data_IF_808214910379
#
_entry.id   IF_808214910379
#
_cell.length_a   1.000
_cell.length_b   1.000
_cell.length_c   1.000
_cell.angle_alpha   90.00
_cell.angle_beta   90.00
_cell.angle_gamma   90.00
#
_symmetry.space_group_name_H-M   'P 1'
#
loop_
_entity.id
_entity.type
_entity.pdbx_description
1 polymer ?
#
# COMPACT_ATOMS: atom_id res chain seq x y z
N UNK A 1 -76.12 -34.05 5.36
CA UNK A 1 -75.29 -34.03 6.25
C UNK A 1 -74.04 -34.41 5.21
N UNK A 2 -72.95 -33.36 5.39
CA UNK A 2 -71.98 -33.34 5.08
C UNK A 2 -70.38 -33.12 6.11
N UNK A 3 -70.28 -34.13 6.12
CA UNK A 3 -69.14 -34.02 7.18
C UNK A 3 -67.92 -34.07 6.54
N UNK A 4 -67.10 -32.37 7.03
CA UNK A 4 -66.08 -32.47 6.33
C UNK A 4 -64.65 -33.02 7.09
N UNK A 5 -64.10 -33.63 6.94
CA UNK A 5 -62.47 -34.21 7.22
C UNK A 5 -62.07 -33.08 7.15
N UNK A 6 -61.41 -32.42 7.99
CA UNK A 6 -60.36 -31.44 8.38
C UNK A 6 -59.20 -32.62 8.80
N UNK A 7 -58.76 -33.14 7.80
CA UNK A 7 -57.54 -33.83 8.38
C UNK A 7 -55.99 -33.12 8.50
N UNK A 8 -56.18 -32.67 9.90
CA UNK A 8 -55.05 -32.23 10.19
C UNK A 8 -54.02 -32.98 9.72
N UNK A 9 -53.23 -32.50 8.86
CA UNK A 9 -51.29 -33.36 8.42
C UNK A 9 -50.45 -33.28 9.74
N UNK A 10 -50.71 -33.81 10.34
CA UNK A 10 -48.70 -33.25 11.38
C UNK A 10 -47.78 -33.52 10.04
N UNK A 11 -46.95 -32.54 10.60
CA UNK A 11 -45.92 -32.45 9.64
C UNK A 11 -44.97 -33.29 10.31
N UNK A 12 -44.37 -34.33 9.28
CA UNK A 12 -43.48 -35.22 9.31
C UNK A 12 -41.95 -34.91 9.73
N UNK A 13 -41.25 -35.10 11.02
CA UNK A 13 -39.95 -34.30 10.76
C UNK A 13 -38.88 -34.36 9.69
N UNK A 14 -39.37 -35.14 8.75
CA UNK A 14 -38.44 -34.93 7.39
C UNK A 14 -39.41 -33.69 6.62
N UNK A 15 -40.80 -32.89 6.58
CA UNK A 15 -40.83 -31.86 6.36
C UNK A 15 -40.15 -30.63 7.09
N UNK A 16 -40.40 -30.85 7.99
CA UNK A 16 -39.71 -29.85 8.81
C UNK A 16 -38.28 -29.99 8.31
N UNK A 17 -37.28 -30.20 8.22
CA UNK A 17 -36.40 -30.71 7.84
C UNK A 17 -35.92 -30.38 6.18
N UNK A 18 -36.84 -30.32 5.74
CA UNK A 18 -36.63 -30.00 4.15
C UNK A 18 -37.24 -28.34 4.25
N UNK A 19 -37.65 -28.24 5.28
CA UNK A 19 -38.37 -26.84 5.13
C UNK A 19 -37.16 -26.02 5.79
N UNK A 20 -36.15 -26.85 7.12
CA UNK A 20 -35.48 -25.81 7.15
C UNK A 20 -34.23 -25.97 6.35
N UNK A 21 -34.04 -26.93 5.71
CA UNK A 21 -33.10 -27.25 4.37
C UNK A 21 -33.31 -26.05 3.45
N UNK A 22 -34.18 -25.91 2.98
CA UNK A 22 -34.76 -24.40 1.86
C UNK A 22 -34.38 -23.36 2.24
N UNK A 23 -34.63 -23.11 3.29
CA UNK A 23 -34.17 -21.31 4.43
C UNK A 23 -32.84 -21.49 4.57
N UNK A 24 -32.58 -22.60 5.50
CA UNK A 24 -31.02 -21.88 5.89
C UNK A 24 -29.82 -21.98 4.94
N UNK A 25 -30.05 -23.35 3.84
CA UNK A 25 -29.13 -23.61 3.07
C UNK A 25 -28.87 -22.43 1.81
N UNK A 26 -29.87 -21.30 1.68
CA UNK A 26 -29.66 -20.06 0.54
C UNK A 26 -28.96 -18.96 1.43
N UNK A 27 -29.22 -18.78 2.85
CA UNK A 27 -28.48 -17.91 3.83
C UNK A 27 -26.97 -18.05 3.81
N UNK A 28 -26.91 -19.54 4.64
CA UNK A 28 -25.81 -19.63 4.47
C UNK A 28 -24.85 -19.60 3.48
N UNK A 29 -25.58 -19.86 2.41
CA UNK A 29 -24.58 -19.99 1.19
C UNK A 29 -23.88 -18.45 0.65
N UNK A 30 -25.21 -17.38 0.85
CA UNK A 30 -24.67 -15.84 0.88
C UNK A 30 -24.37 -15.23 2.03
N UNK A 31 -24.06 -15.66 2.92
CA UNK A 31 -23.19 -15.00 4.13
C UNK A 31 -21.61 -15.93 4.03
N UNK A 32 -21.27 -17.17 3.27
CA UNK A 32 -20.29 -17.86 3.41
C UNK A 32 -19.72 -17.16 2.04
N UNK A 33 -20.36 -16.90 1.03
CA UNK A 33 -20.10 -16.14 -0.27
C UNK A 33 -19.48 -14.52 -0.12
N UNK A 34 -20.50 -13.47 0.78
CA UNK A 34 -19.73 -13.02 1.37
C UNK A 34 -18.76 -12.45 1.97
N UNK A 35 -18.57 -13.57 3.10
CA UNK A 35 -17.06 -13.65 3.76
C UNK A 35 -15.96 -14.05 2.66
N UNK A 36 -16.38 -15.06 2.59
CA UNK A 36 -15.37 -14.90 1.03
C UNK A 36 -14.60 -13.98 -0.13
N UNK A 37 -15.84 -12.91 -0.19
CA UNK A 37 -15.99 -11.83 -1.02
C UNK A 37 -15.05 -10.20 -0.43
N UNK A 38 -15.41 -10.57 0.80
CA UNK A 38 -14.75 -9.80 1.68
C UNK A 38 -12.97 -9.89 2.10
N UNK A 39 -12.85 -11.37 2.37
CA UNK A 39 -11.15 -11.86 2.39
C UNK A 39 -10.63 -11.49 0.95
N UNK A 40 -11.15 -11.33 0.01
CA UNK A 40 -10.65 -11.62 -1.47
C UNK A 40 -10.37 -9.95 -2.01
N UNK A 41 -11.47 -8.76 -1.38
CA UNK A 41 -11.30 -7.70 -1.17
C UNK A 41 -9.74 -7.17 -0.66
N UNK A 42 -10.16 -7.35 0.80
CA UNK A 42 -8.59 -7.22 1.83
C UNK A 42 -7.80 -7.61 1.01
N UNK A 43 -7.32 -9.08 0.31
CA UNK A 43 -6.02 -9.33 0.17
C UNK A 43 -5.75 -8.63 -1.53
N UNK A 44 -6.73 -7.94 -2.15
CA UNK A 44 -6.90 -7.21 -3.55
C UNK A 44 -6.24 -5.91 -2.70
N UNK A 45 -6.67 -5.29 -1.84
CA UNK A 45 -6.30 -3.89 -1.52
C UNK A 45 -4.43 -3.99 -0.90
N UNK A 46 -4.40 -5.25 -0.33
CA UNK A 46 -3.29 -5.54 0.64
C UNK A 46 -1.98 -5.84 -0.63
N UNK A 47 -2.44 -6.66 -1.75
CA UNK A 47 -1.66 -6.76 -3.31
C UNK A 47 -1.13 -5.15 -3.17
N UNK A 48 -2.58 -4.83 -3.50
CA UNK A 48 -1.83 -3.45 -4.47
C UNK A 48 -1.03 -2.12 -3.96
N UNK A 49 -1.18 -2.21 -2.44
CA UNK A 49 0.12 -1.98 -1.35
C UNK A 49 1.31 -2.16 -1.88
N UNK A 50 1.56 -3.69 -2.04
CA UNK A 50 2.67 -4.45 -2.50
C UNK A 50 3.43 -4.32 -3.74
N UNK A 51 2.72 -4.20 -4.51
CA UNK A 51 2.84 -4.17 -6.14
C UNK A 51 2.84 -2.38 -6.39
N UNK A 52 2.56 -1.34 -5.88
CA UNK A 52 2.98 0.08 -5.80
C UNK A 52 4.35 0.00 -4.84
N UNK A 53 4.64 -0.21 -4.14
CA UNK A 53 5.33 -0.16 -3.32
C UNK A 53 6.69 -0.67 -4.08
N UNK A 54 6.85 -2.35 -4.54
CA UNK A 54 7.70 -2.71 -5.20
C UNK A 54 8.18 -2.21 -6.30
N UNK A 55 7.03 -1.81 -7.32
CA UNK A 55 7.71 -0.57 -8.66
C UNK A 55 8.22 0.59 -8.53
N UNK A 56 7.57 1.22 -7.17
CA UNK A 56 7.86 2.20 -7.10
C UNK A 56 9.59 2.62 -6.50
N UNK A 57 9.77 1.67 -6.15
CA UNK A 57 11.31 1.34 -5.31
C UNK A 57 12.28 2.05 -5.83
N UNK A 58 12.40 1.88 -6.91
CA UNK A 58 13.62 2.26 -8.21
C UNK A 58 13.20 4.05 -8.44
N UNK A 59 12.27 4.27 -7.79
CA UNK A 59 11.94 6.02 -8.04
C UNK A 59 12.17 6.63 -6.98
N UNK A 60 12.27 6.19 -6.38
CA UNK A 60 12.23 6.88 -4.41
C UNK A 60 10.91 6.82 -4.33
N UNK A 61 10.55 8.47 -4.02
CA UNK A 61 9.48 9.31 -3.91
C UNK A 61 8.38 9.22 -5.08
N UNK A 62 7.50 8.49 -4.89
CA UNK A 62 6.46 8.81 -5.62
C UNK A 62 5.31 9.24 -4.89
N UNK A 63 3.86 9.74 -5.57
CA UNK A 63 2.71 10.34 -4.52
C UNK A 63 2.50 9.04 -4.49
N UNK A 64 2.36 7.88 -5.45
CA UNK A 64 1.65 6.29 -5.29
C UNK A 64 2.14 5.68 -3.87
N UNK A 65 3.27 6.35 -3.96
CA UNK A 65 4.17 5.26 -3.13
C UNK A 65 3.57 5.96 -1.57
N UNK A 66 4.00 7.65 -1.25
CA UNK A 66 3.63 8.08 -0.35
C UNK A 66 2.05 8.00 -0.05
N UNK A 67 0.95 7.86 -0.32
CA UNK A 67 -0.32 7.15 -0.41
C UNK A 67 -0.51 6.00 -0.25
N UNK A 68 0.34 4.90 -0.23
CA UNK A 68 0.11 3.82 -0.25
C UNK A 68 1.01 3.35 1.38
N UNK A 69 2.06 4.55 1.53
CA UNK A 69 2.24 4.03 3.10
C UNK A 69 1.69 4.81 4.32
N UNK A 70 1.10 5.91 4.00
CA UNK A 70 0.13 6.27 4.75
C UNK A 70 -1.45 5.89 5.02
N UNK A 71 -1.44 4.67 4.29
CA UNK A 71 -2.78 3.87 4.78
C UNK A 71 -2.77 2.21 4.77
N UNK A 72 -1.35 2.41 5.16
CA UNK A 72 -0.98 0.92 5.74
C UNK A 72 -1.28 0.69 7.04
N UNK A 73 -1.23 1.11 8.02
CA UNK A 73 -2.12 0.71 9.18
C UNK A 73 -3.38 0.39 9.10
N UNK A 74 -3.91 1.21 8.35
CA UNK A 74 -5.58 1.00 8.01
C UNK A 74 -5.84 -0.54 7.27
N UNK A 75 -5.06 -0.74 6.13
CA UNK A 75 -4.88 -1.83 5.14
C UNK A 75 -4.47 -3.23 5.93
N UNK A 76 -3.70 -3.04 6.72
CA UNK A 76 -2.75 -4.55 7.68
C UNK A 76 -3.18 -3.91 8.54
N UNK A 77 -4.54 -3.76 9.47
CA UNK A 77 -4.80 -3.47 10.69
C UNK A 77 -4.76 -4.71 11.36
N UNK A 78 -4.87 -5.59 10.83
CA UNK A 78 -5.08 -7.51 11.34
C UNK A 78 -3.61 -7.95 11.46
N UNK A 79 -2.54 -7.25 11.32
CA UNK A 79 -1.05 -7.74 10.57
C UNK A 79 -0.41 -6.61 11.43
N UNK A 80 0.34 -7.26 12.52
CA UNK A 80 1.06 -6.40 13.51
C UNK A 80 2.40 -6.30 13.24
N UNK A 81 2.93 -7.32 12.42
CA UNK A 81 4.54 -7.47 11.27
C UNK A 81 4.39 -6.26 10.60
N UNK A 82 3.70 -6.09 9.99
CA UNK A 82 3.60 -5.43 8.76
C UNK A 82 3.77 -3.98 9.42
N UNK A 83 2.58 -3.59 10.61
CA UNK A 83 2.37 -2.03 11.21
C UNK A 83 3.66 -1.76 11.54
N UNK A 84 4.27 -2.82 12.56
CA UNK A 84 5.96 -2.78 13.39
C UNK A 84 7.22 -2.86 12.26
N UNK A 85 7.19 -2.93 10.81
CA UNK A 85 7.84 -2.94 10.00
C UNK A 85 7.89 -1.11 9.18
N UNK A 86 6.68 -0.93 9.28
CA UNK A 86 6.26 0.32 8.71
C UNK A 86 6.75 1.47 9.74
N UNK A 87 6.30 1.08 11.08
CA UNK A 87 6.65 2.17 12.17
C UNK A 87 8.33 2.52 12.27
N UNK A 88 9.06 1.34 11.97
CA UNK A 88 10.42 1.39 12.27
C UNK A 88 11.14 1.83 10.97
N UNK A 89 9.91 1.93 9.48
CA UNK A 89 10.62 2.86 8.27
C UNK A 89 10.25 3.89 8.39
N UNK A 90 9.29 4.76 9.08
CA UNK A 90 8.64 5.77 9.42
C UNK A 90 9.47 6.73 10.23
N UNK A 91 9.86 5.33 11.95
CA UNK A 91 10.96 6.36 12.71
C UNK A 91 12.09 7.16 11.87
N UNK A 92 12.68 6.77 10.81
CA UNK A 92 13.69 6.45 10.03
C UNK A 92 13.73 7.35 9.15
N UNK A 93 12.56 8.18 7.89
CA UNK A 93 12.20 8.74 7.23
C UNK A 93 12.03 10.67 8.31
N UNK A 94 11.46 10.36 9.56
CA UNK A 94 11.32 11.29 10.54
C UNK A 94 12.93 12.20 11.05
N UNK A 95 14.14 11.64 10.10
CA UNK A 95 15.13 11.70 10.52
C UNK A 95 15.81 13.30 9.88
N UNK A 96 16.22 14.65 10.27
CA UNK A 96 16.19 15.65 9.65
C UNK A 96 17.54 15.36 8.82
N UNK A 97 17.82 16.01 7.53
CA UNK A 97 19.10 15.70 6.74
C UNK A 97 20.13 14.58 7.49
N UNK A 98 19.39 13.35 6.51
CA UNK A 98 20.12 12.48 7.11
C UNK A 98 21.43 12.33 5.90
N UNK A 99 22.54 11.77 6.41
CA UNK A 99 23.22 11.17 6.15
C UNK A 99 23.80 9.98 5.60
N UNK A 100 24.53 9.61 4.68
CA UNK A 100 24.63 8.56 3.83
C UNK A 100 24.42 7.25 4.38
N UNK A 101 24.52 6.79 5.80
CA UNK A 101 24.47 5.74 6.64
C UNK A 101 23.46 5.86 7.15
N UNK A 102 22.27 6.90 7.20
CA UNK A 102 20.94 7.29 7.55
C UNK A 102 20.29 6.51 6.53
N UNK A 103 20.55 7.37 5.08
CA UNK A 103 19.94 7.08 3.47
C UNK A 103 20.30 5.26 3.73
N UNK A 104 21.36 4.98 3.68
CA UNK A 104 21.82 3.24 3.66
C UNK A 104 20.61 2.62 4.76
N UNK A 105 19.67 3.22 5.88
CA UNK A 105 19.33 2.01 6.71
C UNK A 105 18.11 2.62 6.34
N UNK A 106 17.42 4.35 5.65
CA UNK A 106 16.10 3.85 5.31
C UNK A 106 15.45 2.85 4.60
N UNK A 107 16.98 2.57 3.21
CA UNK A 107 16.64 1.92 2.26
C UNK A 107 16.50 0.34 2.96
N UNK A 108 17.39 -0.45 3.53
CA UNK A 108 17.28 -1.38 4.31
C UNK A 108 16.13 -1.80 5.01
N UNK A 109 15.59 -0.11 5.83
CA UNK A 109 13.68 -0.68 6.44
C UNK A 109 12.84 -0.30 5.36
N UNK A 110 13.03 0.06 3.66
CA UNK A 110 11.95 -0.21 3.02
C UNK A 110 12.24 -1.47 2.62
N UNK A 111 13.06 -2.18 2.36
CA UNK A 111 12.86 -3.50 1.86
C UNK A 111 12.59 -4.34 2.93
N UNK A 112 12.80 -4.17 3.89
CA UNK A 112 12.27 -5.01 5.01
C UNK A 112 10.76 -4.76 5.39
N UNK A 113 10.10 -3.69 4.87
CA UNK A 113 8.72 -3.40 4.58
C UNK A 113 8.11 -3.92 3.78
N UNK A 114 8.99 -4.47 2.35
CA UNK A 114 8.36 -4.85 1.59
C UNK A 114 8.71 -6.80 1.77
N UNK A 115 9.63 -6.71 1.98
CA UNK A 115 9.65 -8.44 2.81
C UNK A 115 8.67 -8.90 3.54
N UNK A 116 8.46 -8.46 4.76
CA UNK A 116 7.31 -8.10 5.69
C UNK A 116 5.73 -8.39 5.21
N UNK A 117 5.64 -7.63 4.04
CA UNK A 117 4.64 -7.27 3.22
C UNK A 117 4.30 -8.84 2.57
N UNK A 118 5.10 -9.19 1.40
CA UNK A 118 5.36 -10.35 0.65
C UNK A 118 5.27 -11.32 1.21
N UNK A 119 5.80 -12.02 3.08
CA UNK A 119 5.29 -13.20 3.85
C UNK A 119 4.33 -12.83 4.31
N UNK A 120 3.16 -11.59 4.27
CA UNK A 120 1.97 -11.40 5.15
C UNK A 120 0.70 -12.19 3.64
N UNK A 121 1.43 -11.71 2.57
CA UNK A 121 0.62 -12.37 1.44
C UNK A 121 0.82 -13.82 0.86
N UNK A 122 1.79 -14.54 1.71
CA UNK A 122 1.92 -15.69 1.70
C UNK A 122 3.02 -15.85 -0.04
N UNK A 123 3.71 -14.73 -0.08
CA UNK A 123 4.84 -15.06 -0.87
C UNK A 123 6.23 -15.27 -0.60
N UNK A 124 6.12 -16.03 0.71
CA UNK A 124 7.06 -16.40 1.52
C UNK A 124 8.82 -16.57 1.11
N UNK A 125 8.71 -17.85 -0.38
CA UNK A 125 10.05 -18.31 -0.73
C UNK A 125 9.71 -17.86 -2.23
N UNK A 126 9.42 -16.83 -2.55
CA UNK A 126 8.65 -16.52 -4.23
C UNK A 126 8.86 -14.79 -4.15
N UNK A 127 9.47 -14.23 -3.15
CA UNK A 127 10.02 -12.73 -3.06
C UNK A 127 11.07 -12.73 -2.40
N UNK A 128 12.06 -13.02 -2.47
CA UNK A 128 13.16 -13.36 -1.66
C UNK A 128 13.60 -11.66 -1.43
N UNK A 129 14.61 -11.17 -0.51
CA UNK A 129 15.91 -10.58 -0.44
C UNK A 129 16.46 -9.57 -1.37
N UNK A 130 17.00 -10.37 -2.36
CA UNK A 130 17.41 -10.59 -3.64
C UNK A 130 16.69 -9.95 -4.72
N UNK A 131 15.35 -10.36 -4.61
CA UNK A 131 14.30 -9.84 -6.00
C UNK A 131 14.18 -8.53 -5.72
N UNK A 132 14.03 -7.99 -4.03
CA UNK A 132 13.27 -6.86 -3.79
C UNK A 132 14.84 -5.93 -3.95
N UNK A 133 15.86 -6.17 -3.49
CA UNK A 133 17.19 -5.49 -3.92
C UNK A 133 17.74 -4.71 -5.22
N UNK A 134 17.53 -5.83 -6.16
CA UNK A 134 18.26 -5.68 -7.36
C UNK A 134 16.76 -5.36 -8.48
N UNK A 135 16.21 -4.76 -8.35
CA UNK A 135 14.87 -3.88 -9.66
C UNK A 135 15.77 -4.25 -10.76
N UNK A 136 15.25 -4.43 -11.96
CA UNK A 136 15.64 -4.09 -13.40
C UNK A 136 15.36 -2.62 -13.62
N UNK A 137 16.24 -1.84 -13.95
CA UNK A 137 16.36 -0.73 -15.11
C UNK A 137 17.30 -0.77 -16.06
N UNK A 138 16.38 -0.16 -16.93
CA UNK A 138 17.09 -0.28 -18.42
C UNK A 138 18.42 0.79 -18.45
N UNK A 139 19.22 0.34 -18.76
CA UNK A 139 20.31 1.52 -19.19
C UNK A 139 20.05 2.90 -19.55
N UNK A 140 19.06 2.94 -20.71
CA UNK A 140 18.39 4.09 -21.42
C UNK A 140 17.87 4.87 -20.35
N UNK A 141 16.91 4.47 -19.24
CA UNK A 141 16.24 4.89 -18.22
C UNK A 141 17.31 5.42 -17.15
N UNK A 142 18.48 4.76 -17.17
CA UNK A 142 19.46 5.64 -16.19
C UNK A 142 20.17 6.76 -16.64
N UNK A 143 20.61 6.33 -17.75
CA UNK A 143 21.24 7.84 -18.90
C UNK A 143 20.45 8.93 -19.03
N UNK A 144 18.42 8.81 -19.09
CA UNK A 144 17.64 9.72 -19.05
C UNK A 144 17.57 10.21 -18.24
N UNK A 145 17.60 9.55 -16.72
CA UNK A 145 17.40 10.43 -15.15
C UNK A 145 18.89 11.09 -14.95
N UNK A 146 20.08 10.45 -15.46
CA UNK A 146 20.98 11.28 -15.23
C UNK A 146 21.34 12.71 -15.99
N UNK A 147 20.82 12.67 -17.51
CA UNK A 147 20.92 13.89 -18.24
C UNK A 147 19.75 14.68 -17.66
N UNK A 148 18.80 14.18 -17.16
CA UNK A 148 17.22 15.68 -16.75
C UNK A 148 18.06 15.47 -14.99
N UNK A 149 19.01 14.96 -14.72
CA UNK A 149 19.71 15.39 -13.03
C UNK A 149 20.80 16.79 -13.58
N UNK A 150 21.33 16.37 -14.60
CA UNK A 150 21.88 17.33 -15.19
C UNK A 150 21.50 18.63 -15.59
N UNK A 151 20.50 18.56 -16.08
CA UNK A 151 20.01 19.83 -16.97
C UNK A 151 19.19 20.55 -16.19
N UNK A 152 18.48 19.77 -15.00
CA UNK A 152 18.07 20.52 -13.53
C UNK A 152 18.94 21.11 -13.15
N UNK A 153 20.30 20.80 -13.03
CA UNK A 153 21.58 21.16 -11.13
C UNK A 153 21.71 22.14 -12.60
N UNK A 154 22.06 22.60 -13.82
CA UNK A 154 22.05 23.63 -14.46
C UNK A 154 21.28 24.81 -14.65
N UNK A 155 19.74 24.51 -14.56
CA UNK A 155 18.95 25.64 -14.40
C UNK A 155 19.22 26.26 -13.17
N UNK A 156 19.37 25.04 -12.03
CA UNK A 156 19.41 26.14 -10.40
C UNK A 156 20.46 27.06 -10.55
N UNK A 157 21.72 26.27 -10.99
CA UNK A 157 23.20 27.20 -11.16
C UNK A 157 22.65 28.29 -11.72
N UNK A 158 22.12 28.48 -12.71
CA UNK A 158 21.88 29.69 -14.09
C UNK A 158 20.49 30.81 -12.77
N UNK A 159 19.60 30.23 -12.64
CA UNK A 159 18.58 31.01 -11.64
C UNK A 159 19.35 31.67 -10.36
N UNK A 160 20.49 30.64 -9.90
CA UNK A 160 21.23 31.01 -8.64
C UNK A 160 22.24 32.55 -8.72
N UNK A 161 22.94 32.58 -9.91
CA UNK A 161 23.78 33.21 -10.81
C UNK A 161 22.69 34.29 -10.92
N UNK A 162 21.41 34.41 -11.58
CA UNK A 162 21.04 35.77 -12.19
C UNK A 162 20.36 36.11 -10.81
N UNK A 163 19.97 35.56 -9.82
CA UNK A 163 19.51 35.80 -8.92
C UNK A 163 20.63 36.90 -8.11
N UNK A 164 21.34 36.80 -8.31
CA UNK A 164 22.85 37.55 -7.47
C UNK A 164 22.99 38.59 -8.31
N UNK A 165 23.10 38.60 -9.86
CA UNK A 165 22.87 39.74 -10.78
C UNK A 165 22.12 40.60 -10.33
N UNK A 166 21.04 40.57 -10.13
CA UNK A 166 19.69 41.74 -9.59
C UNK A 166 20.34 42.40 -8.27
N UNK A 167 20.65 43.60 -8.15
CA UNK A 167 21.03 44.19 -7.34
C UNK A 167 19.56 44.61 -6.17
N UNK A 168 20.25 44.50 -5.14
CA UNK A 168 19.39 45.18 -3.81
C UNK A 168 19.45 46.44 -3.69
N UNK A 169 18.44 46.69 -5.06
CA UNK A 169 17.78 47.97 -4.81
C UNK A 169 17.02 48.37 -3.61
N UNK A 170 17.50 49.05 -2.82
CA UNK A 170 17.08 49.53 -1.44
C UNK A 170 15.83 49.42 -0.60
N UNK A 171 16.52 49.41 0.78
CA UNK A 171 15.64 49.18 1.94
C UNK A 171 16.48 50.72 2.28
N UNK A 172 15.84 51.64 2.17
CA UNK A 172 16.63 53.00 2.60
C UNK A 172 15.75 53.98 2.12
N UNK A 173 14.55 53.90 2.36
CA UNK A 173 13.56 55.53 2.40
C UNK A 173 12.48 55.24 3.73
N UNK A 174 12.36 55.29 4.60
CA UNK A 174 11.64 55.61 5.34
C UNK A 174 12.19 55.80 6.92
N UNK A 175 12.77 57.20 7.28
CA UNK A 175 13.02 57.66 8.37
C UNK A 175 13.51 58.80 8.00
N UNK A 176 12.60 59.65 7.68
CA UNK A 176 12.76 61.20 8.37
C UNK A 176 11.12 61.76 8.81
#
# INVERSE_FOLDING_TARGET
MASGYKGERKMECKDILNLIAIVVIPIAAVLIGQYLQNRAEIRKDKMQIFKTLMTSRIYGWTQESVHCLNIIDIVFADDKTVRDAWKDLYDKYCVQNPDAAQLKKIQNAQYKLLETISKSLGYKDKVTWETIQNPYVPDGMIKQWQEQAKSQQAYNTLLNSMANIVPKEQKNTEEQ
#
